data_IF_784833491666
#
_entry.id   IF_784833491666
#
_cell.length_a   1.000
_cell.length_b   1.000
_cell.length_c   1.000
_cell.angle_alpha   90.00
_cell.angle_beta   90.00
_cell.angle_gamma   90.00
#
_symmetry.space_group_name_H-M   'P 1'
#
loop_
_entity.id
_entity.type
_entity.pdbx_description
1 polymer ?
#
# COMPACT_ATOMS: atom_id res chain seq x y z
N UNK A 1 -5.96 -8.70 3.56
CA UNK A 1 -6.20 -8.45 5.12
C UNK A 1 -7.01 -9.37 5.93
N UNK A 2 -6.29 -9.89 7.31
CA UNK A 2 -7.22 -11.01 7.64
C UNK A 2 -7.99 -10.47 8.79
N UNK A 3 -8.87 -9.61 8.29
CA UNK A 3 -10.10 -8.88 9.12
C UNK A 3 -11.55 -8.64 8.61
N UNK A 4 -12.24 -8.94 8.88
CA UNK A 4 -13.46 -8.55 8.55
C UNK A 4 -14.16 -7.40 8.47
N UNK A 5 -15.26 -7.07 8.07
CA UNK A 5 -15.47 -5.45 7.74
C UNK A 5 -15.74 -4.73 9.12
N UNK A 6 -16.92 -5.09 10.00
CA UNK A 6 -17.12 -4.63 11.11
C UNK A 6 -15.88 -3.90 11.49
N UNK A 7 -14.83 -5.25 11.84
CA UNK A 7 -13.78 -4.32 12.38
C UNK A 7 -12.75 -3.53 11.64
N UNK A 8 -12.64 -3.46 10.84
CA UNK A 8 -12.56 -2.52 9.34
C UNK A 8 -12.84 -1.34 9.58
N UNK A 9 -14.11 -1.47 9.61
CA UNK A 9 -15.17 0.01 9.84
C UNK A 9 -15.05 0.80 11.07
N UNK A 10 -14.75 -0.03 12.18
CA UNK A 10 -14.46 0.36 13.57
C UNK A 10 -13.04 0.83 13.61
N UNK A 11 -12.37 0.71 12.96
CA UNK A 11 -10.68 0.92 12.91
C UNK A 11 -11.02 2.76 12.96
N UNK A 12 -10.40 2.98 14.04
CA UNK A 12 -9.76 4.64 14.06
C UNK A 12 -8.95 4.85 13.40
N UNK A 13 -7.84 5.92 12.76
CA UNK A 13 -7.05 6.51 13.03
C UNK A 13 -6.46 6.96 14.19
N UNK A 14 -5.01 6.35 14.25
CA UNK A 14 -4.17 6.59 15.28
C UNK A 14 -2.91 6.63 14.49
N UNK A 15 -2.12 8.14 14.97
CA UNK A 15 -0.71 7.97 14.45
C UNK A 15 0.27 7.10 14.63
N UNK A 16 1.11 6.93 13.35
CA UNK A 16 1.88 5.88 13.15
C UNK A 16 2.50 5.25 14.07
N UNK A 17 2.64 4.29 14.82
CA UNK A 17 4.35 3.50 15.58
C UNK A 17 5.27 4.21 15.18
N UNK A 18 5.46 3.54 13.88
CA UNK A 18 6.88 3.70 13.21
C UNK A 18 6.59 4.81 12.19
N UNK A 19 7.63 5.68 12.76
CA UNK A 19 7.91 6.63 10.99
C UNK A 19 8.72 6.50 10.24
N UNK A 20 8.95 4.91 9.87
CA UNK A 20 9.51 4.40 8.69
C UNK A 20 8.49 3.70 7.78
N UNK A 21 9.29 4.09 6.56
CA UNK A 21 8.33 3.63 5.06
C UNK A 21 7.92 1.32 5.80
N UNK A 22 7.31 1.39 4.76
CA UNK A 22 6.93 -0.17 5.10
C UNK A 22 7.00 -0.78 3.71
N UNK A 23 7.25 -1.76 2.94
CA UNK A 23 6.96 -2.59 1.98
C UNK A 23 6.86 -4.26 2.36
N UNK A 24 5.69 -4.35 1.81
CA UNK A 24 5.36 -6.03 1.82
C UNK A 24 5.83 -6.36 0.21
N UNK A 25 6.42 -7.33 -0.10
CA UNK A 25 6.45 -7.65 -1.51
C UNK A 25 7.39 -9.30 -1.96
N UNK A 26 7.54 -9.58 -2.50
CA UNK A 26 8.17 -11.03 -3.06
C UNK A 26 8.56 -10.78 -4.13
N UNK A 27 9.62 -11.91 -4.16
CA UNK A 27 10.63 -11.80 -5.32
C UNK A 27 10.79 -12.35 -6.82
N UNK A 28 8.96 -12.42 -7.28
CA UNK A 28 8.19 -12.46 -8.69
C UNK A 28 9.21 -11.45 -9.54
N UNK A 29 9.50 -12.10 -10.13
CA UNK A 29 10.41 -11.07 -11.85
C UNK A 29 9.63 -11.86 -13.00
N UNK A 30 8.43 -12.72 -13.27
CA UNK A 30 8.25 -13.14 -14.97
C UNK A 30 7.73 -12.14 -15.58
N UNK A 31 7.28 -11.51 -15.06
CA UNK A 31 6.80 -10.25 -16.05
C UNK A 31 7.82 -9.02 -15.82
N UNK A 32 7.40 -8.43 -17.47
CA UNK A 32 8.00 -7.01 -17.18
C UNK A 32 8.02 -5.90 -15.48
N UNK A 33 6.75 -5.85 -15.11
CA UNK A 33 6.55 -4.96 -13.94
C UNK A 33 6.92 -5.45 -12.92
N UNK A 34 7.09 -7.12 -12.83
CA UNK A 34 7.70 -7.34 -11.78
C UNK A 34 9.03 -6.96 -11.71
N UNK A 35 10.04 -7.05 -12.77
CA UNK A 35 11.13 -7.17 -12.43
C UNK A 35 10.92 -5.49 -12.76
N UNK A 36 10.40 -4.25 -12.81
CA UNK A 36 10.61 -2.76 -13.18
C UNK A 36 10.47 -2.92 -10.94
N UNK A 37 9.42 -3.27 -10.53
CA UNK A 37 9.00 -3.44 -9.70
C UNK A 37 10.65 -3.94 -8.26
N UNK A 38 10.82 -4.82 -8.59
CA UNK A 38 11.89 -5.31 -7.83
C UNK A 38 13.18 -4.56 -8.12
N UNK A 39 13.61 -3.57 -9.21
CA UNK A 39 14.33 -3.49 -9.19
C UNK A 39 14.64 -1.94 -8.64
N UNK A 40 13.07 -1.02 -8.74
CA UNK A 40 13.03 -0.25 -7.77
C UNK A 40 13.26 -0.11 -6.47
N UNK A 41 12.92 -1.35 -5.77
CA UNK A 41 12.92 -1.81 -4.63
C UNK A 41 14.65 -1.62 -3.79
N UNK A 42 15.17 -3.10 -5.08
CA UNK A 42 16.60 -2.66 -4.94
C UNK A 42 17.21 -1.36 -5.00
N UNK A 43 16.98 -0.48 -5.46
CA UNK A 43 17.83 0.63 -5.71
C UNK A 43 17.26 1.74 -4.28
N UNK A 44 16.16 1.32 -3.92
CA UNK A 44 15.49 2.62 -3.02
C UNK A 44 16.04 2.44 -1.43
N UNK A 45 16.37 0.62 -1.38
CA UNK A 45 16.78 0.11 -0.15
C UNK A 45 17.85 0.24 0.19
N UNK A 46 18.75 0.79 -1.14
CA UNK A 46 20.52 1.56 -0.59
C UNK A 46 20.45 3.17 -0.42
N UNK A 47 19.02 3.67 -0.63
CA UNK A 47 19.24 4.92 -0.45
C UNK A 47 18.68 5.83 0.37
N UNK A 48 17.30 5.08 1.20
CA UNK A 48 16.98 4.67 2.88
C UNK A 48 16.42 3.90 3.08
N UNK A 49 16.16 3.82 4.36
CA UNK A 49 15.98 2.94 5.28
C UNK A 49 14.38 2.41 4.84
N UNK A 50 13.91 0.98 4.86
CA UNK A 50 12.47 0.60 4.78
C UNK A 50 12.72 -0.47 5.40
N UNK A 51 11.41 -0.98 5.88
CA UNK A 51 11.26 -2.47 5.99
C UNK A 51 10.44 -3.32 5.47
N UNK A 52 11.45 -4.15 5.12
CA UNK A 52 10.90 -4.96 3.83
C UNK A 52 10.22 -6.51 4.35
N UNK A 53 8.92 -6.64 3.85
CA UNK A 53 8.53 -7.93 4.95
C UNK A 53 8.27 -8.90 3.49
N UNK A 54 7.72 -10.38 3.82
CA UNK A 54 7.66 -11.02 2.18
C UNK A 54 7.70 -12.64 3.19
N UNK A 55 8.34 -13.51 2.45
CA UNK A 55 8.25 -14.78 2.56
C UNK A 55 9.99 -14.99 2.53
N UNK A 56 10.00 -15.73 2.86
CA UNK A 56 11.85 -16.21 3.52
C UNK A 56 12.99 -15.90 2.12
N UNK A 57 12.27 -16.30 1.03
CA UNK A 57 12.87 -16.28 0.04
C UNK A 57 13.66 -14.89 -0.66
N UNK A 58 12.95 -13.45 0.06
CA UNK A 58 13.32 -12.54 -0.45
C UNK A 58 14.19 -12.06 0.89
N UNK A 59 14.65 -13.07 1.85
CA UNK A 59 15.65 -12.18 2.86
C UNK A 59 16.97 -11.71 2.67
N UNK A 60 17.55 -12.24 1.11
CA UNK A 60 19.09 -12.11 0.69
C UNK A 60 19.17 -10.80 -0.28
N UNK A 61 17.67 -10.22 -0.68
CA UNK A 61 17.36 -9.18 -1.40
C UNK A 61 17.00 -7.80 -0.98
N UNK A 62 17.15 -7.26 0.41
CA UNK A 62 17.11 -6.29 1.01
C UNK A 62 17.74 -6.69 2.33
N UNK A 63 18.50 -5.13 2.48
CA UNK A 63 19.01 -5.35 3.82
C UNK A 63 18.35 -5.57 4.95
N UNK A 64 17.18 -5.08 5.11
CA UNK A 64 16.18 -4.94 6.40
C UNK A 64 15.06 -5.92 6.55
N UNK A 65 15.15 -7.47 5.56
CA UNK A 65 14.35 -7.61 5.88
C UNK A 65 13.86 -8.39 7.54
N UNK A 66 12.34 -8.17 7.69
CA UNK A 66 11.62 -8.43 8.53
C UNK A 66 10.82 -9.40 9.11
N UNK A 67 11.10 -10.25 7.94
CA UNK A 67 9.92 -11.51 8.00
C UNK A 67 9.06 -11.93 7.54
N UNK A 68 8.09 -12.65 7.50
CA UNK A 68 6.69 -12.68 7.14
C UNK A 68 5.93 -11.60 7.75
N UNK A 69 4.62 -11.06 7.04
CA UNK A 69 3.93 -9.68 7.76
C UNK A 69 2.80 -10.58 8.38
N UNK A 70 2.97 -11.84 8.60
CA UNK A 70 1.07 -12.23 9.01
C UNK A 70 1.89 -12.38 10.51
N UNK A 71 0.16 -11.88 11.01
CA UNK A 71 0.17 -11.83 12.88
C UNK A 71 0.43 -13.11 13.14
N UNK A 72 0.33 -14.46 12.34
CA UNK A 72 0.79 -16.00 12.65
C UNK A 72 0.04 -16.78 11.50
N UNK A 73 0.46 -17.81 12.06
CA UNK A 73 0.70 -19.06 10.58
C UNK A 73 -0.88 -19.19 10.39
N UNK A 74 -1.98 -19.05 11.47
CA UNK A 74 -3.36 -19.19 11.32
C UNK A 74 -3.36 -17.88 10.02
N UNK A 75 -3.27 -16.94 9.84
CA UNK A 75 -3.59 -15.74 8.98
C UNK A 75 -2.33 -15.73 7.87
N UNK A 76 -2.00 -16.31 6.80
CA UNK A 76 -1.24 -16.43 6.28
C UNK A 76 -1.26 -15.56 4.97
N UNK A 77 -2.10 -14.63 5.05
CA UNK A 77 -2.20 -13.63 3.82
C UNK A 77 -2.45 -12.36 4.67
N UNK A 78 -2.18 -11.84 5.84
CA UNK A 78 -2.45 -11.00 6.67
C UNK A 78 -0.91 -9.62 6.98
N UNK A 79 -1.81 -8.46 6.36
CA UNK A 79 -1.03 -7.51 6.10
C UNK A 79 -1.21 -6.39 7.23
N UNK A 80 -1.68 -6.70 8.17
CA UNK A 80 -2.45 -5.52 9.00
C UNK A 80 -1.25 -5.18 9.83
N UNK A 81 0.01 -5.63 9.95
CA UNK A 81 1.33 -4.65 9.90
C UNK A 81 1.44 -3.27 9.23
N UNK A 82 0.63 -3.38 8.44
CA UNK A 82 0.94 -1.88 7.20
C UNK A 82 0.02 -0.69 8.53
N UNK A 83 -0.76 -1.01 9.38
CA UNK A 83 -1.39 -0.12 10.40
C UNK A 83 -0.41 0.75 11.11
N UNK A 84 0.70 -0.04 11.63
CA UNK A 84 1.86 0.51 12.62
C UNK A 84 2.87 1.17 12.36
N UNK A 85 2.54 1.59 10.47
CA UNK A 85 3.51 2.49 9.69
C UNK A 85 3.00 3.47 9.52
N UNK A 86 3.68 4.64 8.87
CA UNK A 86 3.00 5.80 8.18
C UNK A 86 2.99 6.34 6.76
N UNK A 87 3.82 5.45 6.14
CA UNK A 87 3.49 5.17 4.57
C UNK A 87 3.85 3.65 3.96
N UNK A 88 3.25 3.27 2.91
CA UNK A 88 3.93 1.83 2.23
C UNK A 88 4.23 2.04 0.97
N UNK A 89 5.24 1.88 0.42
CA UNK A 89 5.37 1.39 -0.39
C UNK A 89 4.88 0.52 -1.47
N UNK A 90 3.38 1.10 -2.07
CA UNK A 90 2.15 0.20 -2.46
C UNK A 90 2.47 -0.31 -3.94
N UNK A 91 3.67 -0.58 -4.69
CA UNK A 91 3.63 -0.80 -6.04
C UNK A 91 3.16 -2.08 -6.73
N UNK A 92 2.27 -1.70 -7.69
CA UNK A 92 1.67 -3.03 -8.11
C UNK A 92 3.11 -4.14 -8.92
N UNK A 93 2.26 -4.98 -9.64
CA UNK A 93 3.23 -5.98 -10.45
C UNK A 93 3.24 -5.46 -11.70
N UNK A 94 2.96 -4.33 -12.37
CA UNK A 94 2.72 -3.97 -13.57
C UNK A 94 1.79 -3.19 -13.80
N UNK A 95 2.34 -1.81 -14.75
CA UNK A 95 1.18 -0.96 -15.02
C UNK A 95 0.27 -1.09 -16.26
N UNK A 96 -1.34 -0.92 -15.40
CA UNK A 96 -2.33 -1.84 -16.00
C UNK A 96 -3.41 -0.52 -15.82
N UNK A 97 -4.45 -0.08 -16.54
CA UNK A 97 -5.74 0.52 -16.20
C UNK A 97 -6.45 0.24 -15.55
N UNK A 98 -7.50 0.39 -14.86
CA UNK A 98 -8.45 -0.11 -13.94
C UNK A 98 -7.96 -0.81 -13.14
N UNK A 99 -7.07 -1.57 -12.70
CA UNK A 99 -5.78 -2.10 -11.97
C UNK A 99 -5.42 -1.97 -10.87
N UNK A 100 -5.97 -2.04 -9.51
CA UNK A 100 -5.28 -1.44 -8.20
C UNK A 100 -5.79 -2.69 -7.39
N UNK A 101 -4.59 -2.91 -6.46
CA UNK A 101 -5.02 -3.72 -5.02
C UNK A 101 -3.96 -3.54 -4.32
N UNK A 102 -2.94 -2.87 -4.50
CA UNK A 102 -2.17 -2.59 -3.22
C UNK A 102 -2.08 -1.14 -2.26
N UNK A 103 -2.61 -0.04 -3.18
CA UNK A 103 -3.27 0.78 -2.42
C UNK A 103 -4.30 0.30 -1.27
N UNK A 104 -5.37 -0.59 -1.81
CA UNK A 104 -6.11 -0.58 -0.38
C UNK A 104 -5.82 -1.40 0.36
N UNK A 105 -4.61 -2.34 0.46
CA UNK A 105 -4.35 -2.84 1.51
C UNK A 105 -3.80 -1.87 2.43
N UNK A 106 -3.26 -0.70 1.90
CA UNK A 106 -2.71 0.16 3.10
C UNK A 106 -3.67 1.03 3.57
N UNK A 107 -4.29 1.90 2.39
CA UNK A 107 -5.97 2.17 2.72
C UNK A 107 -6.25 2.08 3.84
N UNK A 108 -7.11 0.48 3.88
CA UNK A 108 -7.73 -0.39 4.65
C UNK A 108 -6.72 -0.73 6.31
N UNK A 109 -5.76 0.08 6.13
CA UNK A 109 -4.83 -0.14 7.34
C UNK A 109 -4.54 1.81 7.74
N UNK A 110 -5.03 2.42 7.11
CA UNK A 110 -4.61 3.83 8.13
C UNK A 110 -3.24 4.50 7.25
N UNK A 111 -2.60 3.60 6.43
CA UNK A 111 -1.31 3.45 6.23
C UNK A 111 -1.11 4.48 4.61
N UNK A 112 -0.70 5.96 4.59
CA UNK A 112 -0.53 6.42 3.06
C UNK A 112 0.48 5.17 2.20
N UNK A 113 -0.33 5.21 0.83
CA UNK A 113 0.87 4.44 -0.21
C UNK A 113 1.20 5.93 -0.92
N UNK A 114 2.42 5.23 -1.03
CA UNK A 114 3.37 5.85 -1.89
C UNK A 114 3.23 4.71 -3.08
N UNK A 115 2.49 5.27 -4.60
CA UNK A 115 1.71 4.53 -5.47
C UNK A 115 2.49 4.33 -6.92
N UNK A 116 2.56 3.12 -7.67
CA UNK A 116 2.85 2.85 -8.92
C UNK A 116 1.83 2.15 -9.44
N UNK A 117 1.42 2.12 -10.64
CA UNK A 117 0.51 0.84 -10.89
C UNK A 117 -0.56 0.92 -12.03
N UNK A 118 -1.83 1.93 -11.70
CA UNK A 118 -3.01 2.04 -12.33
C UNK A 118 -2.97 3.35 -12.65
N UNK A 119 -2.59 3.79 -14.40
CA UNK A 119 -2.86 5.30 -14.68
C UNK A 119 -4.01 6.08 -14.33
N UNK A 120 -4.67 5.82 -14.05
CA UNK A 120 -6.17 6.50 -13.98
C UNK A 120 -6.81 5.88 -12.52
N UNK A 121 -6.19 5.90 -11.19
CA UNK A 121 -5.92 5.61 -10.05
C UNK A 121 -7.00 7.19 -9.49
N UNK A 122 -6.61 7.88 -9.71
CA UNK A 122 -7.55 9.29 -10.15
C UNK A 122 -9.23 9.39 -10.26
N UNK A 123 -9.39 8.47 -10.67
CA UNK A 123 -10.86 7.70 -11.39
C UNK A 123 -11.47 7.26 -10.24
N UNK A 124 -10.89 6.52 -9.01
CA UNK A 124 -11.05 6.02 -8.00
C UNK A 124 -10.96 6.69 -6.81
N UNK A 125 -10.01 7.19 -6.68
CA UNK A 125 -9.41 7.97 -5.23
C UNK A 125 -9.19 9.21 -5.06
N UNK A 126 -10.05 10.04 -4.18
CA UNK A 126 -9.12 11.57 -4.47
C UNK A 126 -7.80 11.72 -4.17
N UNK A 127 -7.72 13.26 -5.10
CA UNK A 127 -6.52 13.43 -4.24
C UNK A 127 -5.77 12.94 -3.26
N UNK A 128 -4.79 13.20 -3.05
CA UNK A 128 -4.08 13.42 -1.40
C UNK A 128 -4.04 12.48 -0.95
N UNK A 129 -4.92 11.23 -1.26
CA UNK A 129 -4.89 9.73 -0.86
C UNK A 129 -3.94 8.69 -0.99
N UNK A 130 -3.07 9.38 -1.68
CA UNK A 130 -1.46 8.48 -2.19
C UNK A 130 -0.99 9.48 -2.84
N UNK A 131 0.69 9.06 -2.61
CA UNK A 131 1.72 10.04 -3.43
C UNK A 131 1.66 8.85 -4.36
N UNK A 132 1.70 9.22 -5.36
CA UNK A 132 2.40 9.02 -7.04
C UNK A 132 3.82 8.71 -6.77
N UNK A 133 4.64 7.88 -7.30
CA UNK A 133 5.99 7.57 -7.50
C UNK A 133 6.35 6.79 -8.99
N UNK A 134 6.91 7.45 -9.57
CA UNK A 134 6.82 7.31 -11.28
C UNK A 134 8.53 6.00 -10.57
N UNK A 135 8.38 4.64 -10.94
CA UNK A 135 9.46 3.56 -10.75
C UNK A 135 10.49 3.16 -11.74
N UNK A 136 10.32 4.29 -12.69
CA UNK A 136 10.88 4.26 -13.97
C UNK A 136 11.97 4.96 -14.30
N UNK A 137 11.76 6.23 -13.41
CA UNK A 137 12.67 7.79 -13.84
C UNK A 137 13.46 7.44 -12.69
N UNK A 138 14.82 8.27 -12.62
CA UNK A 138 15.66 8.56 -11.16
C UNK A 138 15.12 9.10 -10.13
N UNK A 139 15.42 8.10 -9.16
CA UNK A 139 15.13 8.75 -8.04
C UNK A 139 16.32 9.29 -7.09
N UNK A 140 15.79 10.12 -6.06
CA UNK A 140 16.84 11.07 -5.38
C UNK A 140 16.48 10.29 -4.11
N UNK A 141 17.25 10.91 -2.80
CA UNK A 141 16.93 10.46 -1.46
C UNK A 141 16.17 11.62 -1.22
N UNK A 142 16.20 12.63 -1.45
CA UNK A 142 15.54 13.83 -1.75
C UNK A 142 13.87 13.82 -1.64
N UNK A 143 13.72 12.97 -2.99
CA UNK A 143 12.54 12.62 -3.54
C UNK A 143 11.76 11.82 -2.50
N UNK A 144 12.69 10.61 -2.42
CA UNK A 144 12.26 9.40 -1.50
C UNK A 144 12.33 10.33 0.46
N UNK A 145 12.94 11.37 0.73
CA UNK A 145 12.44 11.91 1.48
C UNK A 145 10.88 12.51 1.49
N UNK A 146 10.78 12.95 0.61
CA UNK A 146 9.41 13.86 0.50
C UNK A 146 8.46 13.01 0.36
N UNK A 147 8.84 11.71 -0.11
CA UNK A 147 7.46 10.43 -0.62
C UNK A 147 7.30 10.16 1.00
N UNK A 148 8.79 9.73 1.71
CA UNK A 148 8.49 9.34 3.22
C UNK A 148 7.96 10.43 4.29
N UNK A 149 7.60 11.67 4.29
CA UNK A 149 7.37 12.43 5.11
C UNK A 149 6.24 11.95 5.98
N UNK A 150 6.04 12.34 7.15
CA UNK A 150 4.61 12.06 7.96
C UNK A 150 3.49 12.56 6.99
N UNK A 151 2.45 12.14 7.37
CA UNK A 151 1.03 12.45 6.91
C UNK A 151 0.54 13.78 7.00
N UNK A 152 0.14 14.49 6.27
CA UNK A 152 -0.36 15.60 6.61
C UNK A 152 -2.09 15.49 6.72
N UNK A 153 -3.21 16.64 7.13
CA UNK A 153 -3.73 16.65 7.42
C UNK A 153 -5.00 16.49 6.28
N UNK A 154 -5.08 17.18 4.97
CA UNK A 154 -5.26 16.59 3.96
C UNK A 154 -5.41 15.53 3.13
N UNK A 155 -3.86 14.83 3.67
CA UNK A 155 -3.86 14.00 3.13
C UNK A 155 -4.81 12.34 3.88
N UNK A 156 -4.95 13.06 5.21
CA UNK A 156 -5.66 11.91 5.82
C UNK A 156 -7.15 11.99 5.85
N UNK A 157 -7.80 13.45 5.68
CA UNK A 157 -9.01 13.50 4.71
C UNK A 157 -9.21 12.28 3.87
N UNK A 158 -8.53 12.78 2.85
CA UNK A 158 -8.50 12.30 1.66
C UNK A 158 -7.93 10.43 1.62
N UNK A 159 -7.23 10.42 2.60
CA UNK A 159 -7.15 8.96 2.88
C UNK A 159 -8.78 8.14 3.72
N UNK A 160 -9.41 9.16 4.48
CA UNK A 160 -10.87 8.48 4.87
C UNK A 160 -11.42 8.40 4.03
N UNK A 161 -11.26 9.40 3.31
CA UNK A 161 -12.48 9.08 2.60
C UNK A 161 -12.59 8.26 1.15
N UNK A 162 -11.07 7.42 0.88
CA UNK A 162 -10.68 6.45 -0.24
C UNK A 162 -10.71 5.57 0.97
N UNK A 163 -10.67 5.54 2.67
CA UNK A 163 -11.16 4.11 3.32
C UNK A 163 -12.38 3.80 3.09
N UNK A 164 -13.29 4.84 2.96
CA UNK A 164 -14.78 4.63 3.15
C UNK A 164 -15.45 4.09 1.86
N UNK A 165 -14.78 4.83 0.69
CA UNK A 165 -15.35 3.87 -0.96
C UNK A 165 -14.60 2.66 -1.00
N UNK A 166 -13.55 1.84 -0.30
CA UNK A 166 -13.03 0.45 -0.26
C UNK A 166 -14.36 0.02 0.03
N UNK A 167 -14.44 0.37 1.58
CA UNK A 167 -15.17 -0.37 2.35
C UNK A 167 -16.85 -0.21 1.82
N UNK A 168 -17.29 0.58 1.31
CA UNK A 168 -18.78 1.10 1.29
C UNK A 168 -19.30 1.05 -0.20
N UNK A 169 -18.58 1.33 -1.29
CA UNK A 169 -18.52 1.47 -2.46
C UNK A 169 -17.79 0.21 -3.69
N UNK A 170 -16.80 0.10 -3.34
CA UNK A 170 -16.22 -0.89 -4.20
C UNK A 170 -15.89 -2.49 -4.09
N UNK A 171 -15.95 -2.25 -2.58
CA UNK A 171 -16.07 -4.05 -2.18
C UNK A 171 -17.57 -4.58 -2.66
N UNK A 172 -17.61 -5.87 -2.71
CA UNK A 172 -18.67 -6.53 -4.07
C UNK A 172 -20.35 -6.34 -3.23
N UNK A 173 -20.31 -6.60 -1.18
CA UNK A 173 -21.45 -6.57 -1.19
C UNK A 173 -21.99 -5.21 -1.08
N UNK A 174 -21.09 -4.54 -0.55
CA UNK A 174 -21.74 -2.77 -0.51
C UNK A 174 -21.78 -2.29 -1.77
N UNK A 175 -21.72 -3.09 -3.29
CA UNK A 175 -21.50 -2.92 -4.59
C UNK A 175 -22.92 -3.26 -4.95
N UNK A 176 -23.01 -4.46 -4.62
CA UNK A 176 -24.72 -5.00 -4.84
C UNK A 176 -25.45 -4.44 -4.24
N UNK A 177 -25.37 -4.19 -2.84
CA UNK A 177 -26.29 -3.22 -2.01
C UNK A 177 -26.89 -2.32 -2.78
N UNK A 178 -25.95 -1.00 -2.76
CA UNK A 178 -25.87 -0.18 -4.05
C UNK A 178 -27.02 -0.27 -4.87
N UNK A 179 -26.64 -0.97 -5.81
CA UNK A 179 -26.93 -1.59 -7.01
C UNK A 179 -28.79 -1.88 -6.23
N UNK A 180 -29.07 -2.12 -6.01
CA UNK A 180 -30.74 -3.13 -4.97
C UNK A 180 -30.75 -1.93 -4.34
N UNK A 181 -30.71 -0.92 -4.35
CA UNK A 181 -31.27 0.37 -3.56
C UNK A 181 -31.62 1.52 -4.77
N UNK A 182 -30.97 1.45 -5.17
CA UNK A 182 -31.17 2.13 -6.73
C UNK A 182 -32.28 1.77 -7.89
N UNK A 183 -32.44 0.82 -8.00
CA UNK A 183 -34.22 -0.20 -8.29
C UNK A 183 -35.53 -0.01 -7.32
#
# INVERSE_FOLDING_TARGET
LDCDYEFLSSLTYNQARIQKPICITTNKAFTHGQRQRLNFFKKIDNLIEIDFYGKNNISSLFRTYKGPPERSPEHPRDKFILRDYNVSFSIENGKRRNFFTRTQESMLCWTMPIYWGCPNLEDFFPEFSYRYVNIEEKITPEYLAHLTRPVEKNELLALEESRNLILRKYNFFPFIDNILKDL
#
